data_IF_677207161866
#
_entry.id   IF_677207161866
#
_cell.length_a   1.000
_cell.length_b   1.000
_cell.length_c   1.000
_cell.angle_alpha   90.00
_cell.angle_beta   90.00
_cell.angle_gamma   90.00
#
_symmetry.space_group_name_H-M   'P 1'
#
loop_
_entity.id
_entity.type
_entity.pdbx_description
1 polymer ?
#
# COMPACT_ATOMS: atom_id res chain seq x y z
N UNK A 1 24.81 -15.95 19.51
CA UNK A 1 24.08 -14.41 18.72
C UNK A 1 24.82 -14.08 17.10
N UNK A 2 24.37 -14.44 16.25
CA UNK A 2 24.24 -14.70 14.95
C UNK A 2 23.66 -13.50 14.22
N UNK A 3 22.96 -12.80 14.79
CA UNK A 3 22.39 -11.62 14.00
C UNK A 3 23.24 -10.70 13.38
N UNK A 4 22.96 -10.68 11.62
CA UNK A 4 23.59 -9.83 10.85
C UNK A 4 23.49 -8.74 11.53
N UNK A 5 22.70 -7.75 12.03
CA UNK A 5 22.44 -6.50 12.85
C UNK A 5 21.97 -6.84 14.02
N UNK A 6 23.12 -6.58 15.22
CA UNK A 6 22.80 -6.81 16.73
C UNK A 6 21.20 -6.16 17.04
N UNK A 7 20.31 -6.42 17.88
CA UNK A 7 19.94 -5.71 18.91
C UNK A 7 20.04 -4.94 19.82
N UNK A 8 20.43 -3.45 19.56
CA UNK A 8 20.25 -3.15 20.90
C UNK A 8 19.30 -2.45 21.92
N UNK A 9 18.35 -2.28 21.51
CA UNK A 9 17.03 -1.64 22.25
C UNK A 9 16.11 -1.66 21.40
N UNK A 10 14.82 -1.07 22.19
CA UNK A 10 13.43 -1.05 20.92
C UNK A 10 12.72 -0.11 21.48
N UNK A 11 11.94 1.21 21.05
CA UNK A 11 11.37 1.68 21.28
C UNK A 11 9.87 1.47 20.94
N UNK A 12 9.13 1.71 22.29
CA UNK A 12 7.71 1.05 22.18
C UNK A 12 6.48 2.51 22.36
N UNK A 13 5.44 2.62 21.28
CA UNK A 13 4.45 3.38 20.96
C UNK A 13 3.84 2.84 21.48
N UNK A 14 3.56 3.30 23.14
CA UNK A 14 2.00 2.70 23.61
C UNK A 14 0.50 2.83 23.00
N UNK A 15 0.95 4.16 22.31
CA UNK A 15 -1.06 4.70 21.87
C UNK A 15 -1.13 3.97 20.44
N UNK A 16 0.06 3.39 19.67
CA UNK A 16 -0.26 2.70 18.57
C UNK A 16 -1.00 0.85 18.76
N UNK A 17 -1.03 0.47 17.58
CA UNK A 17 -1.93 -0.79 17.64
C UNK A 17 -2.10 -1.57 15.95
N UNK A 18 -2.87 -2.11 15.99
CA UNK A 18 -3.42 -2.93 14.87
C UNK A 18 -4.64 -2.55 14.51
N UNK A 19 -4.67 -2.31 13.51
CA UNK A 19 -6.38 -2.08 12.46
C UNK A 19 -6.47 -3.41 11.53
N UNK A 20 -7.56 -4.02 11.64
CA UNK A 20 -7.72 -4.75 9.69
C UNK A 20 -8.07 -3.51 9.04
N UNK A 21 -7.43 -3.86 7.99
CA UNK A 21 -7.59 -3.06 6.97
C UNK A 21 -8.71 -2.75 5.89
N UNK A 22 -9.35 -4.05 5.80
CA UNK A 22 -10.30 -4.37 5.02
C UNK A 22 -11.89 -3.89 5.53
N UNK A 23 -11.74 -3.59 7.40
CA UNK A 23 -12.67 -2.89 7.89
C UNK A 23 -12.57 -1.55 7.98
N UNK A 24 -11.69 -0.98 7.76
CA UNK A 24 -11.17 0.43 7.42
C UNK A 24 -11.81 1.34 5.81
N UNK A 25 -11.67 0.28 4.61
CA UNK A 25 -11.89 0.59 3.56
C UNK A 25 -12.99 0.34 3.74
N UNK A 26 -14.22 -0.81 4.29
CA UNK A 26 -15.42 -0.96 3.69
C UNK A 26 -16.12 -0.03 5.00
N UNK A 27 -15.20 0.85 6.02
CA UNK A 27 -16.21 1.42 6.89
C UNK A 27 -15.98 2.55 6.01
N UNK A 28 -15.03 3.19 5.57
CA UNK A 28 -15.17 4.74 5.07
C UNK A 28 -16.06 4.51 3.38
N UNK A 29 -16.09 3.27 2.36
CA UNK A 29 -17.06 3.13 1.64
C UNK A 29 -18.28 2.99 1.69
N UNK A 30 -18.58 2.47 2.88
CA UNK A 30 -20.24 2.81 3.75
C UNK A 30 -20.11 4.32 4.05
N UNK A 31 -19.69 5.00 4.51
CA UNK A 31 -19.91 6.04 4.82
C UNK A 31 -19.70 6.98 3.93
N UNK A 32 -19.39 6.77 2.88
CA UNK A 32 -19.35 7.46 1.62
C UNK A 32 -20.24 7.30 0.58
N UNK A 33 -20.92 6.20 0.27
CA UNK A 33 -22.12 5.73 -0.07
C UNK A 33 -23.38 6.11 0.56
N UNK A 34 -23.58 6.29 2.19
CA UNK A 34 -24.66 6.90 2.95
C UNK A 34 -24.59 8.60 2.75
N UNK A 35 -23.55 8.70 1.89
CA UNK A 35 -23.47 10.40 1.75
C UNK A 35 -23.57 10.30 0.15
N UNK A 36 -24.19 9.50 -0.75
CA UNK A 36 -24.58 9.56 -2.28
C UNK A 36 -23.31 9.87 -2.89
N UNK A 37 -22.33 8.60 -2.53
CA UNK A 37 -21.18 8.78 -3.84
C UNK A 37 -21.55 7.42 -4.54
N UNK A 38 -21.83 7.25 -5.57
CA UNK A 38 -22.07 5.92 -5.97
C UNK A 38 -20.31 5.37 -6.03
N UNK A 39 -20.21 3.90 -5.63
CA UNK A 39 -19.24 3.12 -5.84
C UNK A 39 -19.07 2.37 -6.74
N UNK A 40 -18.69 2.08 -7.77
CA UNK A 40 -18.42 1.85 -9.11
C UNK A 40 -17.30 0.71 -8.86
N UNK A 41 -17.82 -0.58 -8.69
CA UNK A 41 -16.51 -1.49 -8.24
C UNK A 41 -16.64 -2.38 -9.61
N UNK A 42 -15.25 -3.27 -10.21
CA UNK A 42 -15.21 -4.01 -11.51
C UNK A 42 -14.86 -2.46 -12.49
N UNK A 43 -15.01 -1.51 -12.76
CA UNK A 43 -15.04 -0.68 -13.64
C UNK A 43 -13.36 -0.14 -14.05
N UNK A 44 -12.79 -0.50 -14.70
CA UNK A 44 -10.97 -0.01 -15.04
C UNK A 44 -11.13 1.78 -15.56
N UNK A 45 -10.62 2.11 -15.57
CA UNK A 45 -10.70 3.61 -15.78
C UNK A 45 -9.57 3.30 -16.84
N UNK A 46 -9.71 3.87 -18.28
CA UNK A 46 -8.80 3.60 -19.74
C UNK A 46 -8.73 4.24 -19.79
N UNK A 47 -9.11 5.98 -19.92
CA UNK A 47 -8.09 6.77 -20.71
C UNK A 47 -9.45 7.97 -19.37
N UNK A 48 -8.50 9.28 -19.96
CA UNK A 48 -8.45 10.41 -19.43
C UNK A 48 -8.62 11.33 -20.76
N UNK A 49 -9.98 11.77 -20.21
CA UNK A 49 -10.62 13.07 -21.61
C UNK A 49 -10.08 14.50 -20.97
N UNK A 50 -9.14 14.99 -22.11
CA UNK A 50 -9.15 16.62 -21.46
C UNK A 50 -9.72 17.28 -23.13
N UNK A 51 -9.96 18.75 -22.67
CA UNK A 51 -10.44 19.08 -24.03
C UNK A 51 -9.73 21.11 -23.55
N UNK A 52 -9.22 21.52 -24.32
CA UNK A 52 -8.32 23.12 -24.12
C UNK A 52 -7.56 22.81 -22.78
N UNK A 53 -7.07 21.53 -22.22
CA UNK A 53 -5.87 21.86 -21.09
C UNK A 53 -6.93 21.56 -20.19
N UNK A 54 -8.21 21.37 -20.10
CA UNK A 54 -9.07 20.97 -18.66
C UNK A 54 -9.80 19.47 -18.89
N UNK A 55 -9.64 18.98 -17.46
CA UNK A 55 -10.42 17.31 -17.72
C UNK A 55 -11.91 17.85 -18.15
N UNK A 56 -12.79 16.64 -18.62
CA UNK A 56 -14.30 16.86 -19.05
C UNK A 56 -14.51 15.04 -18.36
N UNK A 57 -13.56 14.19 -18.10
CA UNK A 57 -14.29 13.33 -17.93
C UNK A 57 -13.11 11.78 -17.92
N UNK A 58 -13.84 10.69 -17.41
CA UNK A 58 -12.93 9.42 -17.49
C UNK A 58 -13.48 8.02 -18.43
N UNK A 59 -12.79 7.62 -19.37
CA UNK A 59 -13.05 6.59 -20.52
C UNK A 59 -13.29 5.39 -19.09
N UNK A 60 -14.08 4.06 -18.81
CA UNK A 60 -13.69 3.64 -17.84
C UNK A 60 -14.81 2.20 -19.11
N UNK A 61 -14.47 0.99 -18.49
CA UNK A 61 -14.41 -0.22 -19.14
C UNK A 61 -16.15 -0.45 -18.90
N UNK A 62 -17.05 0.18 -18.49
CA UNK A 62 -18.26 0.63 -18.55
C UNK A 62 -19.04 1.81 -18.90
N UNK A 63 -18.06 2.49 -20.17
CA UNK A 63 -18.69 3.46 -20.58
C UNK A 63 -17.87 4.97 -20.24
N UNK A 64 -18.20 5.86 -21.11
CA UNK A 64 -17.46 7.39 -20.63
C UNK A 64 -18.55 8.00 -19.22
N UNK A 65 -17.75 8.49 -18.25
CA UNK A 65 -17.98 9.45 -16.98
C UNK A 65 -17.73 10.55 -17.52
N UNK A 66 -18.54 11.51 -17.50
CA UNK A 66 -18.37 13.32 -17.50
C UNK A 66 -18.29 13.62 -16.36
N UNK A 67 -17.18 14.48 -15.93
CA UNK A 67 -16.96 15.11 -14.82
C UNK A 67 -16.09 16.44 -15.19
N UNK A 68 -16.35 17.28 -14.16
CA UNK A 68 -15.96 18.47 -14.21
C UNK A 68 -14.54 18.65 -13.47
N UNK A 69 -14.39 17.65 -12.73
CA UNK A 69 -13.35 17.65 -11.53
C UNK A 69 -13.36 15.67 -11.16
N UNK A 70 -11.68 15.50 -11.59
CA UNK A 70 -11.20 14.09 -11.03
C UNK A 70 -10.12 13.89 -10.18
N UNK A 71 -10.44 13.04 -9.22
CA UNK A 71 -9.34 13.28 -8.21
C UNK A 71 -8.16 11.31 -8.91
N UNK A 72 -7.23 11.86 -8.99
CA UNK A 72 -6.18 10.79 -9.13
C UNK A 72 -5.82 9.89 -7.45
N UNK A 73 -6.11 9.20 -7.19
CA UNK A 73 -5.82 8.33 -5.75
C UNK A 73 -5.84 6.68 -5.79
N UNK A 74 -5.46 6.09 -6.99
CA UNK A 74 -4.35 4.67 -7.40
C UNK A 74 -3.39 4.29 -6.90
N UNK A 75 -2.72 4.98 -5.70
CA UNK A 75 -1.59 4.54 -4.94
C UNK A 75 -0.35 3.84 -6.73
N UNK A 76 0.13 2.76 -6.46
CA UNK A 76 1.19 2.18 -7.49
C UNK A 76 1.01 2.16 -8.57
N UNK A 77 -0.51 2.58 -9.56
CA UNK A 77 -0.75 3.16 -10.57
C UNK A 77 -0.85 3.88 -11.23
N UNK A 78 -0.61 5.11 -10.13
CA UNK A 78 -0.74 6.81 -10.66
C UNK A 78 0.05 7.23 -11.61
N UNK A 79 1.26 6.67 -11.91
CA UNK A 79 2.12 6.93 -13.21
C UNK A 79 1.67 6.32 -14.18
N UNK A 80 0.90 5.28 -14.28
CA UNK A 80 0.27 4.50 -15.65
C UNK A 80 -1.22 5.96 -15.77
N UNK A 81 -1.66 6.13 -14.82
CA UNK A 81 -3.37 6.80 -14.92
C UNK A 81 -2.66 8.12 -15.70
N UNK A 82 -1.63 8.69 -14.87
CA UNK A 82 -1.30 9.86 -15.20
C UNK A 82 -0.63 10.04 -16.86
N UNK A 83 -0.02 8.58 -17.29
CA UNK A 83 0.36 8.81 -18.90
C UNK A 83 -0.66 9.03 -19.29
N UNK A 84 -1.74 8.01 -19.29
CA UNK A 84 -3.00 8.72 -20.29
C UNK A 84 -3.34 10.03 -20.67
N UNK A 85 -2.19 11.09 -20.01
CA UNK A 85 -2.49 12.52 -20.16
C UNK A 85 -1.18 13.30 -20.83
N UNK A 86 -0.72 12.35 -20.81
CA UNK A 86 1.14 12.26 -21.46
C UNK A 86 1.95 13.64 -20.14
N UNK A 87 1.59 12.72 -18.77
CA UNK A 87 1.26 13.57 -17.51
C UNK A 87 2.83 11.91 -16.59
N UNK A 88 3.95 12.90 -16.54
CA UNK A 88 4.88 11.72 -15.86
C UNK A 88 5.25 12.21 -14.30
N UNK A 89 5.22 11.29 -13.62
CA UNK A 89 5.44 11.67 -11.93
C UNK A 89 6.36 10.91 -11.70
N UNK A 90 7.36 11.82 -10.44
CA UNK A 90 8.65 11.47 -9.99
C UNK A 90 8.08 9.95 -9.07
N UNK A 91 7.54 9.09 -9.69
CA UNK A 91 6.76 7.99 -8.97
C UNK A 91 7.55 6.44 -9.99
N UNK A 92 7.90 5.94 -8.95
CA UNK A 92 8.21 4.32 -9.01
C UNK A 92 7.21 3.29 -8.75
N UNK A 93 7.15 2.31 -9.18
CA UNK A 93 6.41 0.95 -8.71
C UNK A 93 6.86 -0.04 -8.63
N UNK A 94 6.73 -0.27 -6.79
CA UNK A 94 7.56 -1.62 -6.85
C UNK A 94 6.50 -2.41 -5.74
N UNK A 95 6.97 -3.91 -6.00
CA UNK A 95 5.97 -4.66 -5.40
C UNK A 95 6.65 -4.73 -3.39
N UNK A 96 5.75 -4.70 -2.76
CA UNK A 96 5.58 -5.27 -0.81
C UNK A 96 5.38 -6.44 -0.66
N UNK A 97 6.21 -7.26 -0.86
CA UNK A 97 5.29 -9.05 -0.36
C UNK A 97 4.97 -8.58 1.24
N UNK A 98 4.00 -9.87 1.56
CA UNK A 98 3.55 -10.06 2.81
C UNK A 98 2.87 -11.53 2.77
N UNK A 99 2.95 -11.83 3.99
CA UNK A 99 2.83 -13.18 4.48
C UNK A 99 2.11 -13.83 5.74
N UNK A 100 1.54 -14.44 5.55
CA UNK A 100 0.49 -14.90 7.11
C UNK A 100 0.98 -16.18 7.31
N UNK A 101 0.75 -16.36 8.58
CA UNK A 101 1.38 -17.86 8.91
C UNK A 101 0.16 -18.76 9.41
N UNK A 102 0.23 -20.30 9.88
CA UNK A 102 -0.77 -20.73 10.78
C UNK A 102 -0.67 -20.03 11.67
N UNK A 103 -2.36 -20.16 12.62
CA UNK A 103 -2.68 -19.69 13.92
C UNK A 103 -1.33 -20.22 14.53
N UNK A 104 -1.03 -19.14 15.57
CA UNK A 104 -0.41 -19.31 16.89
C UNK A 104 -1.03 -19.09 17.72
N UNK A 105 -0.55 -19.59 18.96
CA UNK A 105 -0.88 -19.11 20.72
C UNK A 105 -0.68 -17.26 20.71
N UNK A 106 -1.26 -16.12 21.22
CA UNK A 106 -1.26 -14.95 21.83
C UNK A 106 0.61 -15.14 22.14
N UNK A 107 1.26 -14.30 21.27
CA UNK A 107 2.80 -14.01 21.23
C UNK A 107 2.75 -12.20 21.12
N UNK A 108 2.19 -11.74 20.54
CA UNK A 108 2.67 -10.25 20.07
C UNK A 108 1.35 -9.61 20.41
N UNK A 109 1.37 -8.45 20.91
CA UNK A 109 -0.01 -7.40 21.30
C UNK A 109 0.09 -6.52 20.67
N UNK A 110 1.30 -6.24 19.50
CA UNK A 110 1.06 -4.57 18.69
C UNK A 110 1.63 -5.46 17.42
N UNK A 111 2.48 -4.46 16.60
CA UNK A 111 3.71 -4.39 15.65
C UNK A 111 4.79 -4.56 15.77
N UNK A 112 5.75 -5.35 15.90
CA UNK A 112 7.27 -5.45 15.89
C UNK A 112 7.54 -4.62 14.86
N UNK A 113 8.65 -3.71 14.69
CA UNK A 113 9.39 -3.42 13.44
C UNK A 113 10.78 -3.68 13.44
N UNK A 114 11.62 -3.95 12.92
CA UNK A 114 13.06 -4.02 12.75
C UNK A 114 13.34 -3.50 11.43
N UNK A 115 14.10 -2.15 11.67
CA UNK A 115 14.28 -1.49 10.61
C UNK A 115 15.55 -1.62 9.98
N UNK A 116 16.81 -2.18 10.35
CA UNK A 116 17.74 -2.72 9.83
C UNK A 116 17.36 -4.09 8.67
N UNK A 117 16.88 -4.72 9.32
CA UNK A 117 15.86 -5.98 8.46
C UNK A 117 14.74 -5.66 7.73
N UNK A 118 14.87 -4.21 7.39
CA UNK A 118 13.72 -3.99 6.81
C UNK A 118 11.86 -4.67 6.66
N UNK A 119 12.07 -5.40 7.81
CA UNK A 119 11.08 -6.39 8.59
C UNK A 119 9.70 -5.52 8.78
N UNK A 120 8.86 -6.47 9.27
CA UNK A 120 7.86 -6.21 10.46
C UNK A 120 6.92 -7.36 10.79
N UNK A 121 6.18 -7.43 12.13
CA UNK A 121 5.63 -8.61 12.19
C UNK A 121 4.46 -8.10 13.06
N UNK A 122 2.89 -8.62 12.57
CA UNK A 122 1.91 -8.44 14.15
C UNK A 122 1.25 -9.79 14.23
N UNK A 123 0.55 -9.70 15.13
CA UNK A 123 -0.29 -11.06 15.14
C UNK A 123 -2.04 -10.80 14.74
N UNK A 124 -2.62 -11.40 14.20
CA UNK A 124 -4.22 -11.27 13.90
C UNK A 124 -4.47 -12.03 15.12
N UNK A 125 -6.21 -11.66 15.47
CA UNK A 125 -7.34 -11.54 16.23
C UNK A 125 -6.96 -13.73 16.52
N UNK A 126 -6.87 -14.28 14.89
CA UNK A 126 -7.07 -15.56 14.63
C UNK A 126 -5.80 -16.33 14.84
N UNK A 127 -5.01 -15.18 15.58
CA UNK A 127 -3.30 -15.93 15.70
C UNK A 127 -2.35 -16.18 14.84
N UNK A 128 -2.77 -15.90 13.38
CA UNK A 128 -1.85 -16.26 12.57
C UNK A 128 -1.05 -14.78 12.40
N UNK A 129 0.50 -14.65 12.27
CA UNK A 129 1.10 -14.28 12.38
C UNK A 129 1.13 -13.25 10.61
N UNK A 130 1.17 -11.76 10.41
CA UNK A 130 1.07 -11.33 9.48
C UNK A 130 2.15 -10.24 9.45
N UNK A 131 3.47 -10.86 8.84
CA UNK A 131 4.47 -10.52 8.58
C UNK A 131 5.03 -10.05 7.17
N UNK A 132 6.15 -9.25 6.97
CA UNK A 132 6.93 -8.52 5.33
C UNK A 132 7.68 -7.72 5.67
N UNK A 133 8.36 -7.12 4.45
CA UNK A 133 9.49 -5.63 4.82
C UNK A 133 9.64 -5.23 3.69
N UNK A 134 10.78 -5.61 2.99
CA UNK A 134 11.10 -4.89 1.84
C UNK A 134 10.50 -5.04 0.26
N UNK A 135 10.64 -4.02 0.02
CA UNK A 135 10.50 -3.85 -1.66
C UNK A 135 11.05 -4.69 -2.98
N UNK A 136 10.61 -4.92 -3.85
CA UNK A 136 11.27 -5.54 -5.05
C UNK A 136 12.44 -4.15 -5.49
N UNK A 137 13.18 -4.69 -5.89
CA UNK A 137 14.62 -3.81 -6.05
C UNK A 137 14.33 -3.44 -7.31
N UNK A 138 12.98 -3.59 -8.61
CA UNK A 138 12.98 -3.09 -9.92
C UNK A 138 11.90 -2.62 -9.35
N UNK A 139 11.27 -1.27 -10.24
CA UNK A 139 10.06 -1.23 -10.97
C UNK A 139 9.53 -2.32 -11.44
N UNK A 140 8.20 -2.56 -11.04
CA UNK A 140 7.13 -3.58 -11.06
C UNK A 140 5.82 -3.55 -11.20
N UNK A 141 4.53 -4.10 -11.69
CA UNK A 141 3.16 -4.23 -11.69
C UNK A 141 2.91 -5.53 -11.18
N UNK A 142 3.54 -6.56 -11.30
CA UNK A 142 3.11 -7.88 -10.51
C UNK A 142 2.69 -7.99 -9.27
N UNK A 143 1.48 -8.90 -9.08
CA UNK A 143 0.44 -8.46 -8.27
C UNK A 143 0.92 -9.64 -7.27
N UNK A 144 1.68 -10.21 -7.47
CA UNK A 144 2.84 -11.43 -7.02
C UNK A 144 4.03 -11.36 -6.54
N UNK A 145 4.68 -11.88 -5.33
CA UNK A 145 5.91 -11.51 -5.05
C UNK A 145 7.21 -12.59 -5.79
N UNK A 146 7.98 -12.67 -5.32
CA UNK A 146 8.95 -13.51 -5.82
C UNK A 146 9.88 -14.04 -5.14
N UNK A 147 10.42 -15.21 -5.36
CA UNK A 147 11.29 -16.03 -4.47
C UNK A 147 12.83 -15.02 -3.61
N UNK A 148 13.49 -14.45 -4.21
CA UNK A 148 14.36 -13.83 -3.32
C UNK A 148 13.72 -12.84 -2.51
N UNK A 149 13.09 -12.05 -2.97
CA UNK A 149 12.27 -11.27 -1.34
C UNK A 149 11.28 -11.95 -0.34
N UNK A 150 11.45 -13.90 -0.62
CA UNK A 150 11.05 -14.45 0.37
C UNK A 150 12.03 -15.09 1.34
N UNK A 151 12.86 -15.19 0.58
CA UNK A 151 14.30 -15.50 0.97
C UNK A 151 14.24 -14.11 1.88
N UNK A 152 14.47 -13.25 1.65
CA UNK A 152 15.26 -11.97 2.56
C UNK A 152 14.22 -11.40 3.60
N UNK A 153 12.82 -11.62 3.18
CA UNK A 153 11.87 -11.41 4.65
C UNK A 153 12.03 -12.42 5.30
N UNK A 154 12.37 -13.66 5.00
CA UNK A 154 12.44 -14.99 6.18
C UNK A 154 13.32 -14.59 6.86
N UNK A 155 14.40 -14.48 6.31
CA UNK A 155 16.00 -13.99 6.82
C UNK A 155 15.71 -13.46 7.91
N UNK A 156 14.80 -12.18 7.32
CA UNK A 156 15.19 -11.03 8.32
C UNK A 156 14.51 -11.46 9.98
N UNK A 157 13.04 -12.07 9.32
CA UNK A 157 12.18 -12.44 10.61
C UNK A 157 12.78 -13.52 11.28
N UNK A 158 13.32 -14.69 11.15
CA UNK A 158 14.05 -15.61 11.61
C UNK A 158 14.99 -15.09 12.52
N UNK A 159 15.91 -13.85 11.89
CA UNK A 159 16.77 -13.00 13.09
C UNK A 159 15.90 -11.95 14.18
N UNK A 160 15.24 -12.00 13.82
CA UNK A 160 14.45 -10.81 14.88
C UNK A 160 13.43 -11.67 15.93
N UNK A 161 12.54 -12.94 15.27
CA UNK A 161 12.17 -14.27 16.15
C UNK A 161 11.94 -15.44 15.31
N UNK A 162 13.21 -16.21 15.73
CA UNK A 162 13.63 -17.15 15.13
C UNK A 162 12.74 -18.82 14.95
N UNK A 163 11.56 -18.10 16.10
CA UNK A 163 10.29 -19.33 15.74
C UNK A 163 9.48 -19.11 14.64
N UNK A 164 9.80 -17.88 13.51
CA UNK A 164 9.28 -18.07 12.23
C UNK A 164 9.73 -19.10 11.53
N UNK A 165 10.60 -19.55 12.10
CA UNK A 165 11.31 -20.47 10.50
C UNK A 165 10.58 -21.70 11.24
N UNK A 166 9.59 -22.09 12.39
CA UNK A 166 8.95 -23.68 12.46
C UNK A 166 7.47 -23.03 12.09
N UNK A 167 7.27 -21.76 12.01
CA UNK A 167 5.55 -21.91 11.40
C UNK A 167 5.56 -21.88 10.00
N UNK A 168 4.22 -22.83 9.60
CA UNK A 168 3.79 -22.95 8.45
C UNK A 168 3.21 -21.74 7.56
N UNK A 169 3.63 -21.42 6.66
CA UNK A 169 3.41 -20.04 5.56
C UNK A 169 2.22 -20.42 4.69
N UNK A 170 0.80 -20.06 5.10
CA UNK A 170 -0.37 -19.73 4.77
C UNK A 170 -0.40 -19.52 3.72
N UNK A 171 -0.17 -18.34 3.31
CA UNK A 171 -0.59 -17.40 2.28
C UNK A 171 0.96 -15.92 2.26
N UNK A 172 1.29 -15.66 0.99
CA UNK A 172 1.77 -14.25 0.24
C UNK A 172 1.07 -13.60 -0.41
N UNK A 173 1.25 -12.56 -0.28
CA UNK A 173 1.03 -11.41 -1.47
C UNK A 173 1.36 -10.52 -1.96
N UNK A 174 1.51 -9.66 -2.86
CA UNK A 174 2.34 -8.46 -2.94
C UNK A 174 1.05 -7.20 -3.44
N UNK A 175 1.58 -6.23 -2.89
CA UNK A 175 0.78 -4.83 -3.06
C UNK A 175 1.74 -4.30 -4.23
N UNK A 176 1.48 -3.11 -4.96
CA UNK A 176 1.99 -2.42 -6.03
C UNK A 176 2.01 -0.85 -4.81
N UNK A 177 3.28 -0.40 -4.55
CA UNK A 177 3.63 0.72 -3.74
C UNK A 177 3.85 1.88 -4.93
N UNK A 178 3.69 3.35 -4.58
CA UNK A 178 4.17 3.96 -5.34
C UNK A 178 5.24 5.18 -4.48
N UNK A 179 6.75 4.47 -5.11
CA UNK A 179 7.43 5.61 -4.51
C UNK A 179 8.15 6.58 -4.98
N UNK A 180 8.05 7.96 -4.34
CA UNK A 180 8.58 8.86 -4.71
C UNK A 180 10.44 9.06 -4.11
N UNK A 181 11.39 9.84 -4.92
CA UNK A 181 12.69 9.66 -4.30
C UNK A 181 12.76 10.32 -2.82
N UNK A 182 12.14 10.86 -2.48
CA UNK A 182 12.27 11.69 -1.07
C UNK A 182 11.37 11.25 0.04
N UNK A 183 10.57 9.83 -0.55
CA UNK A 183 9.87 9.47 0.23
C UNK A 183 8.46 10.30 0.99
N UNK A 184 8.16 11.65 0.08
CA UNK A 184 6.97 12.23 0.69
C UNK A 184 5.74 12.12 -0.44
N UNK A 185 4.41 12.64 0.17
CA UNK A 185 3.92 12.18 -1.01
C UNK A 185 3.03 13.37 -1.46
N UNK A 186 2.57 13.17 -3.15
CA UNK A 186 2.26 14.36 -3.77
C UNK A 186 1.07 14.76 -3.69
N UNK A 187 0.32 16.03 -3.26
CA UNK A 187 -0.92 15.83 -3.09
C UNK A 187 -1.43 17.48 -3.32
N UNK A 188 -1.85 17.39 -5.27
CA UNK A 188 -1.87 18.81 -5.63
C UNK A 188 -2.54 18.54 -6.87
N UNK A 189 -3.06 19.53 -7.38
CA UNK A 189 -3.77 20.49 -8.45
C UNK A 189 -2.60 20.29 -9.74
N UNK A 190 -2.91 19.35 -10.78
CA UNK A 190 -2.20 19.07 -12.05
C UNK A 190 -2.37 20.32 -13.10
N UNK A 191 -1.74 20.64 -13.97
CA UNK A 191 -1.28 21.95 -14.91
C UNK A 191 -3.00 21.41 -15.87
N UNK A 192 -3.42 20.38 -15.52
CA UNK A 192 -4.97 19.94 -16.30
C UNK A 192 -5.76 20.29 -15.18
N UNK A 193 -6.50 21.71 -15.30
CA UNK A 193 -7.54 22.41 -14.96
C UNK A 193 -8.82 21.00 -14.64
N UNK A 194 -8.79 20.80 -12.95
CA UNK A 194 -10.14 20.17 -12.77
C UNK A 194 -9.31 18.60 -12.37
N UNK A 195 -8.32 18.32 -13.00
CA UNK A 195 -7.39 16.82 -12.14
C UNK A 195 -6.19 17.17 -11.23
N UNK A 196 -6.81 16.70 -10.22
CA UNK A 196 -6.09 16.58 -9.08
C UNK A 196 -5.23 14.81 -8.80
N UNK A 197 -4.09 15.19 -8.28
CA UNK A 197 -3.32 14.01 -7.93
C UNK A 197 -3.01 13.68 -5.92
N UNK A 198 -3.36 12.06 -5.42
CA UNK A 198 -3.03 12.46 -4.59
C UNK A 198 -2.12 10.49 -4.43
N UNK A 199 -1.15 10.83 -4.10
CA UNK A 199 -0.28 9.44 -4.72
C UNK A 199 1.22 9.65 -3.96
N UNK A 200 2.24 8.52 -4.24
CA UNK A 200 3.06 8.89 -3.33
C UNK A 200 3.32 8.47 -2.03
N UNK A 201 2.52 7.74 -1.53
CA UNK A 201 2.70 7.60 0.09
C UNK A 201 3.51 6.33 0.36
N UNK A 202 4.09 6.18 -0.48
CA UNK A 202 5.51 5.11 0.14
C UNK A 202 4.51 4.15 1.10
N UNK A 203 5.48 3.98 2.28
CA UNK A 203 5.08 2.75 3.26
C UNK A 203 4.20 4.16 4.12
N UNK A 204 3.94 4.88 4.25
CA UNK A 204 3.32 6.02 4.99
C UNK A 204 1.32 6.20 4.59
N UNK A 205 1.14 5.30 3.81
CA UNK A 205 -0.60 6.11 2.95
C UNK A 205 -1.29 5.41 4.39
N UNK A 206 -1.54 4.07 4.62
CA UNK A 206 -2.36 3.64 5.63
C UNK A 206 -2.63 4.67 6.86
N UNK A 207 -1.72 5.06 7.23
CA UNK A 207 -2.17 6.24 8.34
C UNK A 207 -2.25 7.32 8.33
N UNK A 208 -2.28 7.97 7.20
CA UNK A 208 -2.04 9.25 6.61
C UNK A 208 -3.74 9.35 5.93
N UNK A 209 -4.57 8.34 5.63
CA UNK A 209 -6.09 8.35 4.72
C UNK A 209 -6.86 9.43 5.39
N UNK A 210 -7.04 9.41 6.82
CA UNK A 210 -7.93 10.38 7.37
C UNK A 210 -7.69 11.62 7.48
N UNK A 211 -6.50 12.43 7.01
CA UNK A 211 -5.83 13.68 7.27
C UNK A 211 -5.59 13.90 5.53
N UNK A 212 -5.28 12.58 4.53
CA UNK A 212 -5.41 13.33 3.25
C UNK A 212 -6.73 13.55 2.28
N UNK A 213 -7.36 12.61 2.60
CA UNK A 213 -8.92 13.02 2.71
C UNK A 213 -9.64 14.17 2.66
N UNK A 214 -9.16 15.10 3.93
CA UNK A 214 -9.87 15.89 4.88
C UNK A 214 -9.65 17.04 4.12
#
# INVERSE_FOLDING_TARGET
>A
DNARFPIKGGLAQRRGGTVRHDAVAWGYARAADARGVDLIQNCEVTGLRTENGRITGVDTSRGFIGAKKVGVAVAGNSSRVMAMVDRRLPIESHVLQAFVSEGLKPLIDGVITYGAGHFYVSQSDKGGLVFGGDIDMYSSYASRGNLPMVEHVMEAGMTLMPMIGRAKVLRSWGGIMDMTPDGSPIIDKTPIEGLFIDAGWNYGGFKAVPASGW
#
